data_IF_911128320203
#
_entry.id   IF_911128320203
#
_cell.length_a   1.000
_cell.length_b   1.000
_cell.length_c   1.000
_cell.angle_alpha   90.00
_cell.angle_beta   90.00
_cell.angle_gamma   90.00
#
_symmetry.space_group_name_H-M   'P 1'
#
loop_
_entity.id
_entity.type
_entity.pdbx_description
1 polymer ?
#
# COMPACT_ATOMS: atom_id res chain seq x y z
N UNK A 1 8.96 -47.08 -56.56
CA UNK A 1 7.63 -47.03 -57.06
C UNK A 1 6.93 -45.57 -56.34
N UNK A 2 7.06 -44.79 -56.87
CA UNK A 2 6.54 -43.85 -56.30
C UNK A 2 4.96 -43.55 -56.00
N UNK A 3 4.00 -43.18 -55.17
CA UNK A 3 3.26 -42.39 -55.17
C UNK A 3 2.59 -41.50 -53.85
N UNK A 4 3.08 -40.55 -53.02
CA UNK A 4 1.75 -39.44 -53.39
C UNK A 4 0.56 -39.37 -53.32
N UNK A 5 -0.42 -38.60 -52.57
CA UNK A 5 -0.90 -38.21 -51.87
C UNK A 5 -2.08 -37.34 -51.34
N UNK A 6 -2.33 -36.94 -50.17
CA UNK A 6 -3.23 -35.68 -49.84
C UNK A 6 -3.43 -35.69 -47.77
N UNK A 7 -3.14 -34.28 -47.82
CA UNK A 7 -3.16 -33.51 -46.24
C UNK A 7 -4.32 -33.05 -46.57
N UNK A 8 -5.17 -32.75 -45.34
CA UNK A 8 -5.71 -31.56 -44.62
C UNK A 8 -6.83 -31.64 -43.69
N UNK A 9 -7.57 -30.13 -42.90
CA UNK A 9 -7.20 -30.42 -41.55
C UNK A 9 -8.16 -30.84 -40.84
N UNK A 10 -8.20 -31.09 -39.82
CA UNK A 10 -9.18 -30.53 -38.23
C UNK A 10 -8.21 -29.64 -37.27
N UNK A 11 -7.68 -28.42 -37.43
CA UNK A 11 -7.58 -28.04 -35.49
C UNK A 11 -8.83 -27.06 -35.87
N UNK A 12 -9.46 -26.96 -34.63
CA UNK A 12 -10.16 -26.04 -33.32
C UNK A 12 -9.09 -26.13 -32.26
N UNK A 13 -8.14 -24.63 -32.56
CA UNK A 13 -7.31 -24.46 -31.56
C UNK A 13 -8.66 -23.47 -31.01
N UNK A 14 -8.86 -23.89 -29.89
CA UNK A 14 -9.75 -23.08 -28.77
C UNK A 14 -10.02 -23.63 -27.60
N UNK A 15 -9.45 -24.36 -26.38
CA UNK A 15 -9.21 -24.31 -25.57
C UNK A 15 -8.71 -24.22 -24.11
N UNK A 16 -8.41 -22.67 -24.02
CA UNK A 16 -7.75 -22.46 -22.79
C UNK A 16 -6.40 -22.77 -22.79
N UNK A 17 -5.57 -21.80 -22.97
CA UNK A 17 -4.11 -20.78 -22.38
C UNK A 17 -4.84 -20.43 -21.32
N UNK A 18 -4.82 -21.44 -20.35
CA UNK A 18 -4.67 -20.64 -19.08
C UNK A 18 -3.38 -19.51 -19.01
N UNK A 19 -4.54 -18.13 -18.84
CA UNK A 19 -3.94 -17.25 -18.59
C UNK A 19 -3.11 -17.07 -17.72
N UNK A 20 -2.03 -17.50 -18.16
CA UNK A 20 -1.06 -17.60 -16.49
C UNK A 20 -0.82 -15.53 -16.68
N UNK A 21 -2.03 -15.23 -15.23
CA UNK A 21 -1.98 -14.02 -15.06
C UNK A 21 -0.50 -13.63 -14.72
N UNK A 22 0.41 -12.97 -16.07
CA UNK A 22 1.63 -12.70 -15.92
C UNK A 22 1.90 -11.26 -14.68
N UNK A 23 2.55 -11.95 -13.46
CA UNK A 23 2.60 -11.51 -12.12
C UNK A 23 3.35 -9.80 -12.79
N UNK A 24 2.47 -8.86 -12.77
CA UNK A 24 3.31 -7.32 -12.53
C UNK A 24 4.19 -7.39 -12.65
N UNK A 25 5.50 -6.78 -13.30
CA UNK A 25 6.86 -6.50 -12.99
C UNK A 25 6.94 -5.92 -11.48
N UNK A 26 7.77 -6.03 -10.58
CA UNK A 26 7.72 -5.61 -9.34
C UNK A 26 8.10 -4.01 -8.95
N UNK A 27 8.49 -3.70 -9.76
CA UNK A 27 8.43 -2.18 -9.77
C UNK A 27 6.81 -1.46 -10.33
N UNK A 28 6.22 -1.81 -11.23
CA UNK A 28 4.70 -1.97 -11.66
C UNK A 28 3.99 -1.81 -10.32
N UNK A 29 4.23 -3.27 -9.24
CA UNK A 29 3.39 -3.50 -8.47
C UNK A 29 3.66 -2.37 -7.65
N UNK A 30 4.85 -1.94 -7.55
CA UNK A 30 5.50 -0.89 -5.99
C UNK A 30 4.93 0.21 -6.94
N UNK A 31 4.42 0.74 -7.68
CA UNK A 31 3.87 2.29 -8.34
C UNK A 31 2.37 1.78 -7.89
N UNK A 32 1.95 0.62 -8.43
CA UNK A 32 0.40 0.72 -8.09
C UNK A 32 0.11 1.08 -6.51
N UNK A 33 1.06 0.24 -5.45
CA UNK A 33 0.67 0.52 -4.27
C UNK A 33 1.03 1.80 -3.58
N UNK A 34 1.41 2.13 -3.97
CA UNK A 34 2.32 3.99 -3.70
C UNK A 34 1.04 4.75 -4.08
N UNK A 35 0.62 4.61 -5.20
CA UNK A 35 -0.55 5.53 -5.43
C UNK A 35 -1.62 5.05 -5.00
N UNK A 36 -2.09 3.61 -4.38
CA UNK A 36 -3.01 3.75 -3.88
C UNK A 36 -3.11 3.67 -2.09
N UNK A 37 -1.64 3.71 -1.51
CA UNK A 37 -1.63 4.38 -0.85
C UNK A 37 -1.72 6.29 -0.73
N UNK A 38 -1.17 6.83 -1.50
CA UNK A 38 -1.31 8.25 -1.54
C UNK A 38 -3.00 8.78 -1.69
N UNK A 39 -3.60 7.41 -2.68
CA UNK A 39 -4.95 7.73 -2.52
C UNK A 39 -5.90 7.85 -1.83
N UNK A 40 -5.44 6.85 -0.79
CA UNK A 40 -5.83 6.83 0.59
C UNK A 40 -5.90 7.44 1.45
N UNK A 41 -4.38 8.24 1.56
CA UNK A 41 -4.30 9.50 2.78
C UNK A 41 -5.02 10.44 2.10
N UNK A 42 -5.27 11.04 0.78
CA UNK A 42 -5.76 12.19 0.21
C UNK A 42 -7.27 12.17 0.73
N UNK A 43 -8.07 11.08 0.13
CA UNK A 43 -9.33 10.41 0.63
C UNK A 43 -9.62 10.62 2.62
N UNK A 44 -8.81 10.11 3.10
CA UNK A 44 -9.01 10.32 4.78
C UNK A 44 -9.05 11.55 5.16
N UNK A 45 -7.87 12.26 4.85
CA UNK A 45 -7.64 13.82 5.08
C UNK A 45 -8.82 15.16 4.38
N UNK A 46 -8.87 14.36 3.15
CA UNK A 46 -10.15 15.19 3.31
C UNK A 46 -11.87 15.37 3.64
N UNK A 47 -11.77 13.88 4.13
CA UNK A 47 -12.92 13.33 5.21
C UNK A 47 -12.89 14.13 6.31
N UNK A 48 -11.44 14.14 7.17
CA UNK A 48 -11.41 14.41 8.39
C UNK A 48 -11.71 16.12 7.98
N UNK A 49 -10.89 16.61 7.22
CA UNK A 49 -10.43 18.12 6.58
C UNK A 49 -12.18 18.91 6.99
N UNK A 50 -12.84 17.93 6.23
CA UNK A 50 -14.53 18.49 6.08
C UNK A 50 -15.01 19.01 7.11
N UNK A 51 -16.14 19.95 6.95
CA UNK A 51 -16.48 20.94 8.22
C UNK A 51 -17.88 19.35 8.74
N UNK A 52 -18.01 19.86 10.02
CA UNK A 52 -18.54 19.17 10.47
C UNK A 52 -20.39 20.45 10.61
N UNK A 53 -20.94 20.01 9.46
CA UNK A 53 -22.37 20.67 9.34
C UNK A 53 -23.51 20.00 10.00
N UNK A 54 -24.62 20.25 10.21
CA UNK A 54 -26.05 19.97 10.43
C UNK A 54 -25.62 18.63 11.18
N UNK A 55 -25.07 17.59 10.45
CA UNK A 55 -25.29 16.44 10.47
C UNK A 55 -23.93 15.95 10.50
N UNK A 56 -24.10 15.82 12.13
CA UNK A 56 -22.38 15.06 12.72
C UNK A 56 -21.98 13.65 12.72
N UNK A 57 -23.50 13.08 12.64
CA UNK A 57 -22.98 11.51 12.41
C UNK A 57 -22.91 11.18 10.89
N UNK A 58 -22.94 11.62 9.73
CA UNK A 58 -22.85 12.08 8.08
C UNK A 58 -21.05 12.22 8.19
N UNK A 59 -20.66 12.77 9.11
CA UNK A 59 -19.20 13.62 9.32
C UNK A 59 -18.62 11.91 9.81
N UNK A 60 -19.26 11.90 11.20
CA UNK A 60 -18.16 10.70 11.44
C UNK A 60 -17.91 9.46 10.61
N UNK A 61 -19.53 9.22 10.04
CA UNK A 61 -19.59 8.07 8.91
C UNK A 61 -18.55 7.85 8.00
N UNK A 62 -18.51 9.21 7.53
CA UNK A 62 -17.76 9.48 6.19
C UNK A 62 -16.06 9.04 6.92
N UNK A 63 -15.93 9.87 8.02
CA UNK A 63 -14.17 9.42 8.55
C UNK A 63 -14.20 8.00 8.89
N UNK A 64 -14.73 7.33 9.80
CA UNK A 64 -14.89 5.78 9.85
C UNK A 64 -14.69 5.05 8.69
N UNK A 65 -15.66 5.07 7.67
CA UNK A 65 -15.57 4.35 6.19
C UNK A 65 -14.21 4.91 5.42
N UNK A 66 -13.76 5.98 5.57
CA UNK A 66 -11.74 6.49 4.76
C UNK A 66 -10.92 5.84 6.19
N UNK A 67 -11.15 5.75 7.00
CA UNK A 67 -10.30 4.94 7.92
C UNK A 67 -10.20 3.73 7.72
N UNK A 68 -11.25 3.09 7.74
CA UNK A 68 -11.60 1.65 7.54
C UNK A 68 -10.41 1.26 6.08
N UNK A 69 -11.21 1.94 4.97
CA UNK A 69 -10.18 1.63 3.58
C UNK A 69 -8.81 2.19 3.80
N UNK A 70 -8.45 3.05 4.65
CA UNK A 70 -6.58 3.15 4.87
C UNK A 70 -6.30 2.44 5.33
N UNK A 71 -7.08 1.55 6.90
CA UNK A 71 -6.64 0.31 7.68
C UNK A 71 -5.91 -0.68 6.25
N UNK A 72 -7.17 -0.83 5.39
CA UNK A 72 -7.16 -1.92 4.44
C UNK A 72 -5.19 -1.91 3.65
N UNK A 73 -5.43 -0.70 3.06
CA UNK A 73 -4.36 -0.29 2.13
C UNK A 73 -3.32 0.09 3.36
N UNK A 74 -3.11 -0.19 3.97
CA UNK A 74 -1.90 -0.23 5.25
C UNK A 74 -1.45 -1.70 5.47
N UNK A 75 -2.61 -2.46 5.78
CA UNK A 75 -2.18 -3.93 5.88
C UNK A 75 -2.00 -4.38 4.85
N UNK A 76 -2.27 -4.11 3.49
CA UNK A 76 -1.75 -4.85 1.63
C UNK A 76 -0.52 -4.30 1.67
N UNK A 77 0.16 -2.89 2.04
CA UNK A 77 1.25 -2.66 2.14
C UNK A 77 2.16 -3.69 3.34
N UNK A 78 1.90 -3.50 4.47
CA UNK A 78 2.22 -4.80 5.56
C UNK A 78 2.41 -6.08 4.74
N UNK A 79 1.86 -6.58 4.77
CA UNK A 79 1.76 -8.05 3.88
C UNK A 79 2.38 -7.98 2.09
N UNK A 80 3.12 -7.12 1.75
CA UNK A 80 3.85 -6.62 0.49
C UNK A 80 5.01 -6.73 0.85
N UNK A 81 5.38 -5.90 2.26
CA UNK A 81 6.57 -5.21 2.64
C UNK A 81 7.27 -6.59 3.35
N UNK A 82 6.68 -7.01 4.43
CA UNK A 82 6.83 -7.51 5.63
C UNK A 82 6.38 -9.19 5.82
N UNK A 83 5.32 -10.09 4.72
CA UNK A 83 4.62 -10.96 4.83
C UNK A 83 5.75 -12.35 4.72
N UNK A 84 4.74 -12.92 4.81
CA UNK A 84 5.16 -14.56 4.16
C UNK A 84 6.44 -13.97 2.40
N UNK A 85 5.50 -13.88 2.12
CA UNK A 85 5.70 -13.31 0.62
C UNK A 85 6.70 -11.58 0.17
N UNK A 86 7.05 -11.02 1.50
CA UNK A 86 7.26 -9.87 1.26
C UNK A 86 8.40 -9.40 1.02
N UNK A 87 8.89 -8.24 0.39
CA UNK A 87 9.93 -8.02 -0.33
C UNK A 87 11.45 -7.80 0.41
N UNK A 88 10.72 -7.47 1.56
CA UNK A 88 12.00 -7.09 2.46
C UNK A 88 12.78 -8.06 3.05
N UNK A 89 12.22 -9.39 3.00
CA UNK A 89 13.43 -10.86 3.11
C UNK A 89 14.27 -10.84 2.08
N UNK A 90 13.63 -10.73 1.09
CA UNK A 90 14.55 -10.74 -0.13
C UNK A 90 15.78 -9.70 -0.46
N UNK A 91 15.24 -8.26 -0.03
CA UNK A 91 15.85 -7.42 -0.44
C UNK A 91 17.46 -7.28 0.52
N UNK A 92 16.99 -7.51 1.73
CA UNK A 92 17.80 -8.28 2.95
C UNK A 92 18.88 -9.23 2.55
N UNK A 93 18.42 -9.97 1.87
CA UNK A 93 19.52 -11.24 1.63
C UNK A 93 20.15 -10.94 -0.18
N UNK A 94 20.08 -10.26 -0.75
CA UNK A 94 20.17 -9.40 -1.81
C UNK A 94 21.47 -8.42 -1.46
N UNK A 95 21.03 -7.86 -0.89
CA UNK A 95 21.88 -6.18 -0.27
C UNK A 95 21.61 -6.28 1.23
N UNK A 96 22.29 -6.83 2.17
CA UNK A 96 22.20 -7.01 3.65
C UNK A 96 22.90 -5.37 4.21
N UNK A 97 23.45 -4.17 3.25
CA UNK A 97 23.54 -3.06 3.97
C UNK A 97 22.36 -2.36 4.18
N UNK A 98 21.31 -2.98 3.78
CA UNK A 98 20.02 -2.21 3.64
C UNK A 98 19.45 -2.40 5.03
N UNK A 99 19.74 -3.63 5.67
CA UNK A 99 19.57 -3.83 6.91
C UNK A 99 18.42 -3.17 7.91
N UNK A 100 19.62 -1.87 8.27
CA UNK A 100 18.77 -0.93 9.22
C UNK A 100 17.91 0.03 8.97
N UNK A 101 18.32 0.63 7.11
CA UNK A 101 16.82 0.90 6.73
C UNK A 101 15.64 0.32 6.57
N UNK A 102 15.51 -1.19 6.38
CA UNK A 102 14.59 -2.02 6.64
C UNK A 102 14.08 -1.91 7.82
N UNK A 103 14.76 -2.27 8.67
CA UNK A 103 14.64 -2.14 10.53
C UNK A 103 13.95 -1.19 11.10
N UNK A 104 14.02 0.36 10.76
CA UNK A 104 13.44 1.46 10.72
C UNK A 104 11.92 1.47 10.01
N UNK A 105 11.80 1.19 8.95
CA UNK A 105 10.78 0.87 7.92
C UNK A 105 9.47 -0.05 9.12
N UNK A 106 10.08 -1.19 9.17
CA UNK A 106 9.27 -1.95 10.51
C UNK A 106 8.84 -1.24 11.93
N UNK A 107 10.33 -0.26 12.51
CA UNK A 107 9.72 0.03 13.62
C UNK A 107 8.62 1.25 12.92
N UNK A 108 8.53 2.06 11.86
CA UNK A 108 7.11 2.96 11.41
C UNK A 108 5.95 2.24 11.06
N UNK A 109 5.78 0.69 10.52
CA UNK A 109 5.06 0.33 10.09
C UNK A 109 3.98 0.15 11.59
N UNK A 110 5.27 -0.29 12.42
CA UNK A 110 3.93 -0.57 13.82
C UNK A 110 3.59 0.94 14.55
N UNK A 111 4.38 2.14 14.65
CA UNK A 111 3.69 3.39 14.80
C UNK A 111 2.95 3.61 14.55
N UNK A 112 2.75 3.29 12.84
CA UNK A 112 1.32 3.96 12.05
C UNK A 112 -0.01 2.71 12.09
N UNK A 113 0.36 1.34 12.38
CA UNK A 113 -0.43 0.40 13.07
C UNK A 113 -1.32 1.37 14.16
N UNK A 114 -0.36 1.17 15.24
CA UNK A 114 -0.84 1.76 16.36
C UNK A 114 -1.91 3.41 16.58
N UNK A 115 -1.31 3.90 15.86
CA UNK A 115 -1.60 5.80 15.12
C UNK A 115 -3.20 5.42 14.95
N UNK A 116 -3.17 4.39 13.54
CA UNK A 116 -4.46 3.78 13.10
C UNK A 116 -5.68 3.36 13.61
N UNK A 117 -5.20 3.17 14.87
CA UNK A 117 -6.06 2.24 15.92
C UNK A 117 -6.69 2.93 17.22
N UNK A 118 -5.51 4.06 17.30
CA UNK A 118 -5.85 5.58 18.42
C UNK A 118 -7.03 6.04 17.31
N UNK A 119 -6.74 6.75 16.03
CA UNK A 119 -7.96 7.50 15.24
C UNK A 119 -9.52 6.61 14.94
N UNK A 120 -9.18 4.92 14.74
CA UNK A 120 -10.37 4.47 14.95
C UNK A 120 -11.29 4.30 16.49
N UNK A 121 -10.01 4.03 17.05
CA UNK A 121 -11.41 4.62 18.85
C UNK A 121 -11.37 6.11 19.16
N UNK A 122 -11.17 7.09 18.78
CA UNK A 122 -11.02 8.41 18.46
C UNK A 122 -13.07 8.53 17.43
N UNK A 123 -12.63 7.74 16.15
CA UNK A 123 -13.81 8.05 15.46
C UNK A 123 -15.33 7.00 16.30
N UNK A 124 -15.28 6.01 16.98
CA UNK A 124 -15.54 5.62 17.38
C UNK A 124 -16.38 6.54 18.65
N UNK A 125 -15.42 7.09 19.33
CA UNK A 125 -16.34 7.75 20.57
C UNK A 125 -16.69 9.51 19.89
N UNK A 126 -16.21 10.17 18.84
CA UNK A 126 -16.79 11.25 18.34
C UNK A 126 -18.24 10.49 17.60
N UNK A 127 -19.03 9.60 17.68
CA UNK A 127 -20.94 9.00 17.18
C UNK A 127 -21.55 9.39 18.23
N UNK A 128 -20.83 9.58 19.64
CA UNK A 128 -21.54 9.50 20.73
C UNK A 128 -21.07 10.60 21.35
N UNK A 129 -19.73 11.41 21.85
CA UNK A 129 -19.53 12.73 21.66
C UNK A 129 -18.73 13.62 21.01
N UNK A 130 -19.47 14.54 20.39
CA UNK A 130 -18.63 15.27 19.52
C UNK A 130 -17.83 16.66 19.99
N UNK A 131 -17.42 16.70 21.07
CA UNK A 131 -16.22 17.23 21.53
C UNK A 131 -15.01 16.63 21.41
N UNK A 132 -15.51 14.71 20.97
CA UNK A 132 -13.87 14.23 20.52
C UNK A 132 -13.09 14.48 19.26
N UNK A 133 -13.99 15.21 18.27
CA UNK A 133 -13.85 15.61 16.75
C UNK A 133 -12.57 16.77 16.70
N UNK A 134 -12.07 17.23 17.11
CA UNK A 134 -10.76 17.91 17.73
C UNK A 134 -9.72 17.36 17.99
N UNK A 135 -9.80 16.11 19.07
CA UNK A 135 -8.81 15.03 19.47
C UNK A 135 -8.27 14.62 18.48
N UNK A 136 -9.58 13.80 17.32
CA UNK A 136 -9.64 13.34 16.60
C UNK A 136 -8.79 14.22 14.99
N UNK A 137 -8.81 15.23 14.53
CA UNK A 137 -8.45 16.15 13.89
C UNK A 137 -7.20 16.10 14.04
N UNK A 138 -6.49 16.07 15.15
CA UNK A 138 -5.70 15.90 15.85
C UNK A 138 -4.22 14.76 15.65
N UNK A 139 -5.11 13.69 16.01
CA UNK A 139 -4.95 12.14 15.58
C UNK A 139 -4.72 11.93 14.05
N UNK A 140 -5.56 12.45 13.31
CA UNK A 140 -5.44 11.90 12.26
C UNK A 140 -4.35 13.26 11.43
N UNK A 141 -4.29 14.30 11.92
CA UNK A 141 -2.82 14.78 10.84
C UNK A 141 -1.74 13.98 11.64
N UNK A 142 -1.29 14.17 12.62
CA UNK A 142 -0.14 12.96 13.21
C UNK A 142 0.06 11.69 12.04
N UNK A 143 -1.39 10.83 12.22
CA UNK A 143 -1.20 9.81 11.25
C UNK A 143 -0.39 10.32 10.09
N UNK A 144 -1.16 10.94 9.61
CA UNK A 144 -0.93 11.70 8.03
C UNK A 144 0.89 12.02 7.74
N UNK A 145 1.30 12.57 8.97
CA UNK A 145 2.61 13.28 8.46
C UNK A 145 3.62 11.93 8.88
N UNK A 146 2.92 11.10 10.28
CA UNK A 146 3.73 9.34 9.98
C UNK A 146 4.00 8.89 8.50
N UNK A 147 2.87 8.66 7.76
CA UNK A 147 2.39 7.99 6.53
C UNK A 147 3.41 8.98 5.57
N UNK A 148 3.52 10.20 5.72
CA UNK A 148 3.98 11.14 4.47
C UNK A 148 5.56 10.78 5.16
N UNK A 149 6.18 10.93 5.92
CA UNK A 149 7.67 10.23 6.50
C UNK A 149 8.06 8.88 5.98
N UNK A 150 7.09 7.32 6.44
CA UNK A 150 7.20 6.47 6.24
C UNK A 150 7.52 6.20 4.55
N UNK A 151 6.55 6.75 3.45
CA UNK A 151 6.78 6.70 2.10
C UNK A 151 7.82 7.44 1.41
N UNK A 152 8.27 9.00 2.18
CA UNK A 152 9.48 9.13 1.92
C UNK A 152 10.85 8.17 2.03
N UNK A 153 10.98 7.37 3.23
CA UNK A 153 11.80 6.61 3.58
C UNK A 153 11.71 5.18 2.84
N UNK A 154 10.77 4.95 2.64
CA UNK A 154 10.74 4.09 1.45
C UNK A 154 11.10 4.04 0.21
N UNK A 155 10.79 5.22 -0.27
CA UNK A 155 11.33 5.96 -1.25
C UNK A 155 13.17 5.96 -1.84
N UNK A 156 13.57 6.64 -0.44
CA UNK A 156 15.01 6.37 -0.10
C UNK A 156 15.65 4.97 -0.34
N UNK A 157 15.09 3.68 0.27
CA UNK A 157 15.11 2.59 0.44
C UNK A 157 15.49 1.40 -1.28
N UNK A 158 14.07 1.90 -1.94
CA UNK A 158 14.19 2.00 -3.31
C UNK A 158 15.36 2.45 -4.34
N UNK A 159 15.57 3.71 -3.91
CA UNK A 159 16.94 4.24 -4.58
C UNK A 159 17.88 3.78 -4.09
N UNK A 160 18.18 3.31 -3.06
CA UNK A 160 19.71 2.82 -2.35
C UNK A 160 19.37 1.16 -2.63
N UNK A 161 18.46 0.86 -2.86
CA UNK A 161 18.85 -0.76 -3.30
C UNK A 161 18.93 -0.70 -4.70
N UNK A 162 18.00 0.09 -6.03
CA UNK A 162 18.35 0.13 -7.43
C UNK A 162 19.15 0.93 -7.96
N UNK A 163 19.12 2.84 -7.10
CA UNK A 163 20.18 3.31 -7.82
C UNK A 163 21.48 3.39 -8.32
N UNK A 164 21.68 2.51 -6.87
CA UNK A 164 23.19 2.73 -7.12
C UNK A 164 23.83 1.64 -7.41
N UNK A 165 23.31 1.09 -8.39
CA UNK A 165 23.65 -0.37 -9.40
C UNK A 165 24.47 0.17 -10.92
N UNK A 166 23.53 1.39 -10.98
CA UNK A 166 23.85 2.66 -12.27
C UNK A 166 25.17 3.19 -12.39
N UNK A 167 25.81 3.22 -11.22
CA UNK A 167 26.81 3.95 -11.52
C UNK A 167 28.91 3.16 -10.97
N UNK A 168 28.27 2.17 -11.30
CA UNK A 168 29.67 0.97 -11.16
C UNK A 168 30.94 0.19 -12.24
N UNK A 169 30.35 1.19 -13.58
CA UNK A 169 31.10 1.24 -14.68
C UNK A 169 31.30 2.41 -14.90
N UNK A 170 32.87 2.65 -14.76
CA UNK A 170 34.02 3.44 -15.36
C UNK A 170 35.66 3.55 -15.53
#
# INVERSE_FOLDING_TARGET
>A
MTTSHRTTPDDPGAARAATAVEEPPLDALLRQRRASMRAAMGRFEDAVAAPVREDPAAWVARVAARTAVLRDVVAEHLDGTEGRHGYYAGLIAEAPRLSRAVERLVAEHRRIEAALEDVAVLVGRTLVDRSAADPLREKATELLVLLARHRQHGSDLLWEAYGFDVGGES
#
